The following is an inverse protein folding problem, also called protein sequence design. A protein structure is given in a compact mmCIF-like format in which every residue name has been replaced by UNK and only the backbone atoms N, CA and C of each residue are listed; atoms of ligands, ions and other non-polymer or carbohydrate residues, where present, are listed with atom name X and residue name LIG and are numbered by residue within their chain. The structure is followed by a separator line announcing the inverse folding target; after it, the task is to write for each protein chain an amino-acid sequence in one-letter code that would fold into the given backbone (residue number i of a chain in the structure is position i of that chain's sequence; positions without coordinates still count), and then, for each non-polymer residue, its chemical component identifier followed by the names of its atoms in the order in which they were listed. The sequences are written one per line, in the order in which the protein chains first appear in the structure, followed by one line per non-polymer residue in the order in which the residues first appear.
data_IF_626689372124
#
_entry.id   IF_626689372124
#
_cell.length_a   1.000
_cell.length_b   1.000
_cell.length_c   1.000
_cell.angle_alpha   90.00
_cell.angle_beta   90.00
_cell.angle_gamma   90.00
#
_symmetry.space_group_name_H-M   'P 1'
#
loop_
_entity.id
_entity.type
_entity.pdbx_description
1 polymer ?
#
# COMPACT_ATOMS: atom_id res chain seq x y z
N UNK A 1 -1.93 2.59 10.17
CA UNK A 1 -2.57 2.73 11.60
C UNK A 1 -3.08 1.83 12.45
N UNK A 2 -3.15 2.16 13.77
CA UNK A 2 -3.53 0.87 14.64
C UNK A 2 -4.77 0.28 14.83
N UNK A 3 -5.95 1.39 14.61
CA UNK A 3 -6.89 1.32 14.58
C UNK A 3 -7.63 0.55 13.51
N UNK A 4 -7.43 0.43 12.42
CA UNK A 4 -7.64 -0.35 11.29
C UNK A 4 -7.31 -1.78 11.62
N UNK A 5 -6.04 -1.67 11.97
CA UNK A 5 -5.00 -3.03 12.08
C UNK A 5 -6.39 -3.89 13.79
N UNK A 6 -6.09 -3.32 14.90
CA UNK A 6 -7.15 -3.78 15.56
C UNK A 6 -8.66 -4.07 15.45
N UNK A 7 -9.22 -3.39 14.40
CA UNK A 7 -10.60 -3.85 13.72
C UNK A 7 -10.36 -4.54 12.72
N UNK A 8 -9.26 -4.75 11.86
CA UNK A 8 -9.57 -6.21 10.85
C UNK A 8 -9.22 -7.26 12.02
N UNK A 9 -8.18 -7.44 13.42
CA UNK A 9 -8.18 -8.35 14.01
C UNK A 9 -9.34 -9.18 14.56
N UNK A 10 -10.57 -7.97 14.68
CA UNK A 10 -11.65 -8.86 15.22
C UNK A 10 -12.06 -9.51 14.68
N UNK A 11 -12.30 -8.76 13.20
CA UNK A 11 -12.85 -9.56 12.16
C UNK A 11 -12.60 -11.07 11.33
N UNK A 12 -10.98 -10.73 11.10
CA UNK A 12 -10.45 -12.76 11.37
C UNK A 12 -9.44 -12.62 11.73
N UNK A 13 -9.01 -14.12 12.68
CA UNK A 13 -8.04 -13.82 13.64
C UNK A 13 -6.32 -14.70 12.79
N UNK A 14 -6.56 -14.50 11.60
CA UNK A 14 -5.50 -14.92 10.63
C UNK A 14 -4.92 -13.82 10.01
N UNK A 15 -4.67 -12.57 10.67
CA UNK A 15 -4.45 -11.09 9.68
C UNK A 15 -3.16 -11.28 10.18
N UNK A 16 -2.57 -10.66 9.23
CA UNK A 16 -1.14 -10.55 9.06
C UNK A 16 -0.86 -9.30 8.79
N UNK A 17 -0.05 -8.73 9.78
CA UNK A 17 0.05 -6.80 10.10
C UNK A 17 1.73 -6.71 9.39
N UNK A 18 1.83 -5.85 8.21
CA UNK A 18 3.56 -5.84 8.10
C UNK A 18 3.64 -4.19 8.29
N UNK A 19 4.67 -4.04 9.21
CA UNK A 19 5.28 -2.29 9.16
C UNK A 19 6.10 -2.31 7.85
N UNK A 20 6.19 -0.67 7.32
CA UNK A 20 6.80 -0.39 6.08
C UNK A 20 8.30 -0.97 6.25
N UNK A 21 9.15 -1.11 7.19
CA UNK A 21 10.16 -1.91 6.75
C UNK A 21 10.11 -3.17 7.11
N UNK A 22 9.35 -3.89 7.05
CA UNK A 22 8.95 -5.59 6.94
C UNK A 22 7.93 -5.67 5.97
N UNK A 23 7.19 -4.59 4.96
CA UNK A 23 6.34 -5.07 4.04
C UNK A 23 7.01 -5.78 3.14
N UNK A 24 6.17 -6.28 2.42
CA UNK A 24 6.85 -7.22 0.85
C UNK A 24 7.82 -6.67 0.18
N UNK A 25 9.08 -7.33 0.62
CA UNK A 25 10.34 -7.01 -0.01
C UNK A 25 11.14 -7.40 -1.68
N UNK A 26 10.11 -7.83 -1.84
CA UNK A 26 10.61 -8.09 -3.75
C UNK A 26 9.33 -7.23 -4.46
N UNK A 27 9.95 -7.20 -5.71
CA UNK A 27 9.13 -6.35 -6.80
C UNK A 27 7.91 -7.17 -7.07
N UNK A 28 7.70 -8.74 -6.88
CA UNK A 28 6.65 -9.31 -7.50
C UNK A 28 5.50 -9.59 -6.56
N UNK A 29 5.85 -8.93 -5.48
CA UNK A 29 4.68 -8.49 -4.26
C UNK A 29 4.23 -7.48 -4.70
N UNK A 30 4.53 -6.61 -4.82
CA UNK A 30 5.00 -5.05 -5.00
C UNK A 30 3.25 -5.24 -6.27
N UNK A 31 3.89 -5.63 -7.31
CA UNK A 31 3.57 -5.94 -8.33
C UNK A 31 1.93 -6.74 -8.34
N UNK A 32 2.09 -7.68 -7.84
CA UNK A 32 0.76 -8.24 -6.96
C UNK A 32 -0.32 -7.37 -6.30
N UNK A 33 -0.24 -6.53 -5.71
CA UNK A 33 -0.73 -5.42 -5.13
C UNK A 33 -0.62 -4.44 -5.27
N UNK A 34 -0.39 -3.73 -6.78
CA UNK A 34 -0.74 -2.70 -7.63
C UNK A 34 -2.20 -3.46 -8.55
N UNK A 35 -1.41 -4.81 -9.32
CA UNK A 35 -2.33 -4.78 -9.75
C UNK A 35 -3.99 -5.63 -8.81
N UNK A 36 -3.91 -5.88 -7.69
CA UNK A 36 -4.88 -6.37 -6.83
C UNK A 36 -5.82 -5.05 -6.40
N UNK A 37 -5.19 -3.83 -6.49
CA UNK A 37 -5.52 -2.75 -6.09
C UNK A 37 -6.14 -1.99 -7.29
N UNK A 38 -5.79 -2.32 -9.06
CA UNK A 38 -6.55 -1.95 -9.95
C UNK A 38 -6.56 -0.43 -9.68
N UNK A 39 -4.99 0.58 -9.00
CA UNK A 39 -4.87 2.15 -9.13
C UNK A 39 -3.79 2.37 -10.15
N UNK A 40 -3.10 3.22 -10.48
CA UNK A 40 -1.96 4.07 -10.38
C UNK A 40 -1.18 3.99 -9.51
N UNK A 41 0.08 3.79 -9.72
CA UNK A 41 1.50 3.28 -8.83
C UNK A 41 1.53 5.23 -8.33
N UNK A 42 1.25 6.01 -8.82
CA UNK A 42 1.06 7.72 -8.61
C UNK A 42 -0.14 8.17 -7.27
N UNK A 43 -0.74 7.17 -7.35
CA UNK A 43 -2.31 6.99 -6.77
C UNK A 43 -1.93 6.50 -5.03
N UNK A 44 -1.50 5.62 -5.35
CA UNK A 44 -0.85 4.87 -4.52
C UNK A 44 0.01 5.97 -3.21
N UNK A 45 0.87 6.26 -3.99
CA UNK A 45 1.58 7.62 -3.01
C UNK A 45 1.11 8.72 -2.46
N UNK A 46 1.40 9.22 -1.52
CA UNK A 46 1.32 10.24 -0.32
C UNK A 46 1.74 11.62 -1.32
N UNK A 47 0.98 12.33 -1.96
CA UNK A 47 1.41 13.51 -2.84
C UNK A 47 2.14 14.70 -1.52
N UNK A 48 1.75 14.46 0.01
CA UNK A 48 1.93 15.74 0.84
C UNK A 48 3.37 14.98 1.46
N UNK A 49 4.00 13.84 1.30
CA UNK A 49 5.49 13.33 1.94
C UNK A 49 6.03 14.28 1.33
N UNK A 50 7.18 14.58 1.87
CA UNK A 50 8.93 15.46 1.25
C UNK A 50 9.09 14.68 0.14
N UNK A 51 9.75 13.60 0.37
CA UNK A 51 10.46 12.92 -0.62
C UNK A 51 9.22 12.85 -2.23
N UNK A 52 8.18 13.12 -1.92
CA UNK A 52 6.99 12.75 -2.78
C UNK A 52 7.35 13.91 -4.27
N UNK A 53 7.56 15.54 -3.19
CA UNK A 53 7.62 16.75 -3.53
C UNK A 53 8.66 17.06 -4.22
N UNK A 54 9.78 16.29 -3.68
CA UNK A 54 11.59 16.84 -4.31
C UNK A 54 11.88 15.58 -5.15
N UNK A 55 11.27 14.82 -4.90
CA UNK A 55 11.82 13.47 -6.10
C UNK A 55 10.85 12.85 -6.96
N UNK A 56 9.83 12.86 -7.01
CA UNK A 56 8.53 12.21 -7.60
C UNK A 56 7.72 13.29 -8.88
N UNK A 57 7.37 14.21 -7.57
CA UNK A 57 6.69 15.62 -8.59
C UNK A 57 7.16 16.20 -9.89
N UNK A 58 6.44 16.05 -10.77
CA UNK A 58 6.73 16.17 -11.89
C UNK A 58 7.23 15.21 -13.05
N UNK A 59 7.64 14.06 -12.29
CA UNK A 59 8.50 12.86 -13.00
C UNK A 59 7.51 11.93 -13.79
N UNK A 60 7.54 11.17 -14.69
CA UNK A 60 6.89 10.23 -14.95
C UNK A 60 7.81 9.17 -15.02
N UNK A 61 7.31 7.84 -14.56
CA UNK A 61 7.98 6.48 -14.10
C UNK A 61 7.13 5.62 -15.16
N UNK A 62 8.16 4.36 -16.04
CA UNK A 62 7.34 3.12 -16.01
C UNK A 62 7.09 2.41 -14.73
N UNK A 63 6.16 1.12 -14.94
CA UNK A 63 5.76 0.28 -14.21
C UNK A 63 7.00 -0.15 -13.24
N UNK A 64 8.00 -0.62 -14.01
CA UNK A 64 9.37 -0.99 -13.43
C UNK A 64 9.64 -0.26 -12.51
N UNK A 65 10.08 1.11 -12.61
CA UNK A 65 10.72 2.27 -12.04
C UNK A 65 9.84 2.70 -10.89
N UNK A 66 8.52 2.48 -10.91
CA UNK A 66 7.68 2.51 -10.13
C UNK A 66 7.81 1.53 -9.16
N UNK A 67 8.22 0.02 -9.12
CA UNK A 67 7.88 -0.93 -8.20
C UNK A 67 9.05 -0.61 -7.64
N UNK A 68 10.10 -0.49 -7.93
CA UNK A 68 11.49 0.18 -7.53
C UNK A 68 11.43 1.38 -6.65
N UNK A 69 10.79 2.99 -7.02
CA UNK A 69 10.47 3.32 -6.16
C UNK A 69 9.73 2.70 -4.65
N UNK A 70 8.27 2.29 -5.03
CA UNK A 70 7.59 1.84 -3.43
C UNK A 70 8.68 1.15 -2.63
N UNK A 71 8.95 -0.37 -3.35
CA UNK A 71 9.95 -0.89 -2.68
C UNK A 71 11.54 -0.36 -1.85
N UNK A 72 12.04 0.94 -2.14
CA UNK A 72 13.07 1.34 -1.68
C UNK A 72 12.62 2.62 -0.68
N UNK A 73 10.96 3.10 -1.05
CA UNK A 73 10.59 3.96 0.15
C UNK A 73 9.47 3.71 0.21
N UNK A 74 9.03 2.45 0.95
CA UNK A 74 7.44 1.75 1.40
C UNK A 74 6.70 2.99 2.42
N UNK A 75 7.45 4.12 2.89
CA UNK A 75 6.92 5.33 3.78
C UNK A 75 6.05 6.36 2.88
N UNK A 76 6.40 6.32 1.90
CA UNK A 76 5.79 7.24 1.06
C UNK A 76 4.37 6.74 0.60
N UNK A 77 4.17 5.84 0.83
CA UNK A 77 2.69 4.50 0.86
C UNK A 77 1.65 5.67 1.47
N UNK A 78 0.59 5.66 0.82
CA UNK A 78 -0.69 6.04 1.70
C UNK A 78 -0.65 4.21 2.19
N UNK A 79 -1.28 4.19 3.78
CA UNK A 79 -1.40 2.93 4.81
C UNK A 79 -2.73 3.57 5.71
N UNK A 80 -3.07 2.31 5.89
CA UNK A 80 -2.65 1.00 5.87
C UNK A 80 -3.08 0.39 3.96
N UNK A 81 -2.63 -0.21 3.87
CA UNK A 81 -2.87 -1.34 2.99
C UNK A 81 -3.40 -2.69 2.97
N UNK A 82 -4.66 -3.08 3.01
CA UNK A 82 -5.04 -4.39 3.52
C UNK A 82 -5.39 -5.36 1.80
N UNK A 83 -5.24 -6.34 2.21
CA UNK A 83 -5.07 -7.32 0.90
C UNK A 83 -5.52 -8.84 1.44
N UNK A 84 -6.40 -9.31 0.47
CA UNK A 84 -7.11 -10.41 0.86
C UNK A 84 -7.58 -11.41 -0.45
N UNK A 85 -6.74 -12.80 -0.95
CA UNK A 85 -6.68 -13.20 -1.92
C UNK A 85 -6.39 -12.22 -3.13
N UNK A 86 -7.25 -12.31 -4.18
CA UNK A 86 -6.89 -11.20 -5.37
C UNK A 86 -7.14 -9.69 -5.34
N UNK A 87 -7.84 -9.36 -4.33
CA UNK A 87 -8.77 -7.83 -3.99
C UNK A 87 -7.43 -7.10 -2.58
N UNK A 88 -7.47 -6.06 -3.46
CA UNK A 88 -6.94 -5.06 -2.24
C UNK A 88 -7.37 -3.77 -2.06
N UNK A 89 -7.01 -3.41 -1.00
CA UNK A 89 -7.55 -1.73 -1.12
C UNK A 89 -6.45 -0.74 -0.34
N UNK A 90 -6.74 0.66 -0.35
CA UNK A 90 -6.32 1.70 0.36
C UNK A 90 -7.27 1.90 1.60
N UNK A 91 -6.71 1.27 3.26
CA UNK A 91 -8.12 1.96 3.88
C UNK A 91 -7.59 3.87 4.30
N UNK A 92 -8.68 4.32 4.30
CA UNK A 92 -8.89 5.60 5.02
C UNK A 92 -9.60 6.08 6.09
N UNK A 93 -10.80 4.71 6.37
CA UNK A 93 -11.05 4.13 7.84
C UNK A 93 -10.88 2.63 7.96
N UNK A 94 -10.90 2.64 9.45
CA UNK A 94 -11.07 1.07 9.46
C UNK A 94 -12.23 0.00 9.23
N UNK A 95 -12.63 0.94 9.21
CA UNK A 95 -14.35 0.19 8.17
C UNK A 95 -13.94 0.12 6.60
N UNK A 96 -13.05 0.50 6.19
CA UNK A 96 -12.98 -0.04 4.66
C UNK A 96 -12.72 -1.56 4.30
N UNK A 97 -12.03 -2.15 5.39
CA UNK A 97 -11.42 -3.63 5.38
C UNK A 97 -12.71 -4.31 5.04
N UNK A 98 -14.54 -4.06 5.45
CA UNK A 98 -15.40 -4.65 5.05
C UNK A 98 -15.26 -4.84 3.50
N UNK A 99 -15.22 -3.72 2.94
CA UNK A 99 -14.98 -4.33 1.31
C UNK A 99 -14.13 -5.39 0.81
N UNK A 100 -13.48 -6.11 1.62
CA UNK A 100 -12.16 -7.24 1.34
C UNK A 100 -13.31 -8.44 1.71
N UNK A 101 -14.32 -8.34 2.76
CA UNK A 101 -15.08 -9.31 2.98
C UNK A 101 -16.25 -10.40 1.92
#
# INVERSE_FOLDING_TARGET
DRKTVAHAQSLSPHIKAFAFGSAPSTGMSWQFILTSLGIDPKDLLNKAHPYYRTHIKGREFDDESWIKVIKYNPDILKAPIAVRGSKAIVCQNPTDILRLI
#
